data_IF_016343256968
#
_entry.id   IF_016343256968
#
_cell.length_a   1.000
_cell.length_b   1.000
_cell.length_c   1.000
_cell.angle_alpha   90.00
_cell.angle_beta   90.00
_cell.angle_gamma   90.00
#
_symmetry.space_group_name_H-M   'P 1'
#
loop_
_entity.id
_entity.type
_entity.pdbx_description
1 polymer ?
#
# COMPACT_ATOMS: atom_id res chain seq x y z
N UNK A 1 -84.32 -49.53 4.10
CA UNK A 1 -84.13 -48.40 4.53
C UNK A 1 -82.46 -47.95 5.03
N UNK A 2 -81.73 -47.58 4.08
CA UNK A 2 -80.15 -47.21 4.60
C UNK A 2 -80.29 -45.75 4.16
N UNK A 3 -79.83 -44.82 5.14
CA UNK A 3 -79.52 -43.65 4.94
C UNK A 3 -78.03 -43.65 4.62
N UNK A 4 -77.36 -43.41 3.57
CA UNK A 4 -75.88 -42.80 3.66
C UNK A 4 -75.42 -41.65 3.77
N UNK A 5 -74.94 -41.10 4.66
CA UNK A 5 -74.30 -40.18 5.29
C UNK A 5 -72.93 -39.71 4.30
N UNK A 6 -73.22 -39.05 3.35
CA UNK A 6 -71.51 -38.26 2.80
C UNK A 6 -71.01 -37.47 3.81
N UNK A 7 -69.73 -38.19 3.80
CA UNK A 7 -68.68 -37.23 4.53
C UNK A 7 -68.18 -35.86 3.93
N UNK A 8 -68.53 -34.67 4.62
CA UNK A 8 -67.38 -33.67 3.82
C UNK A 8 -66.18 -33.74 4.12
N UNK A 9 -65.45 -34.21 3.05
CA UNK A 9 -63.77 -33.91 3.11
C UNK A 9 -63.33 -33.68 1.46
N UNK A 10 -62.48 -33.24 1.59
CA UNK A 10 -60.91 -32.78 0.74
C UNK A 10 -61.51 -31.57 -0.46
N UNK A 11 -61.65 -30.79 -0.17
CA UNK A 11 -60.63 -29.36 -1.02
C UNK A 11 -59.77 -28.66 -0.63
N UNK A 12 -58.98 -29.21 0.17
CA UNK A 12 -57.74 -28.00 0.04
C UNK A 12 -57.03 -27.85 -1.32
N UNK A 13 -57.35 -26.72 -2.17
CA UNK A 13 -56.63 -26.39 -3.27
C UNK A 13 -54.94 -25.65 -2.66
N UNK A 14 -53.99 -26.80 -2.83
CA UNK A 14 -52.88 -26.06 -2.23
C UNK A 14 -52.17 -24.83 -2.59
N UNK A 15 -52.03 -23.86 -2.45
CA UNK A 15 -51.29 -22.45 -2.50
C UNK A 15 -49.92 -22.60 -2.61
N UNK A 16 -49.23 -23.30 -3.56
CA UNK A 16 -47.29 -23.44 -3.33
C UNK A 16 -47.51 -22.16 -3.47
N UNK A 17 -46.95 -21.56 -2.23
CA UNK A 17 -46.09 -20.28 -1.92
C UNK A 17 -44.95 -20.36 -2.41
N UNK A 18 -44.32 -20.08 -3.26
CA UNK A 18 -43.10 -19.65 -3.99
C UNK A 18 -42.31 -18.25 -3.51
N UNK A 19 -41.52 -19.01 -2.32
CA UNK A 19 -40.93 -18.25 -1.30
C UNK A 19 -40.03 -17.86 -2.30
N UNK A 20 -39.58 -16.50 -2.92
CA UNK A 20 -38.88 -15.64 -3.86
C UNK A 20 -37.75 -15.42 -2.98
N UNK A 21 -36.29 -16.20 -2.71
CA UNK A 21 -35.48 -15.46 -1.42
C UNK A 21 -35.24 -14.35 -2.41
N UNK A 22 -35.33 -13.57 -2.33
CA UNK A 22 -34.61 -11.99 -2.08
C UNK A 22 -33.53 -12.35 -2.10
N UNK A 23 -32.09 -12.63 -2.76
CA UNK A 23 -30.92 -12.32 -2.14
C UNK A 23 -30.77 -10.74 -2.24
N UNK A 24 -30.47 -10.07 -0.64
CA UNK A 24 -30.27 -8.71 -0.71
C UNK A 24 -29.01 -8.84 -0.95
N UNK A 25 -28.16 -8.35 -2.07
CA UNK A 25 -27.23 -8.38 -2.14
C UNK A 25 -27.00 -7.21 -1.02
N UNK A 26 -26.17 -6.65 -0.17
CA UNK A 26 -25.76 -5.77 0.57
C UNK A 26 -25.66 -4.32 -0.35
N UNK A 27 -26.41 -3.46 -0.23
CA UNK A 27 -26.59 -2.31 -1.12
C UNK A 27 -25.05 -1.51 -0.36
N UNK A 28 -23.99 -1.91 -1.24
CA UNK A 28 -22.85 -0.99 -0.98
C UNK A 28 -23.72 0.32 -1.20
N UNK A 29 -23.38 1.02 0.12
CA UNK A 29 -23.44 2.76 -0.18
C UNK A 29 -22.29 3.21 -1.04
N UNK A 30 -22.94 4.00 -1.98
CA UNK A 30 -22.68 4.70 -3.06
C UNK A 30 -21.02 5.86 -2.22
N UNK A 31 -19.83 6.00 -3.15
CA UNK A 31 -19.28 7.11 -2.10
C UNK A 31 -19.88 8.13 -1.90
N UNK A 32 -19.34 8.97 -0.66
CA UNK A 32 -20.16 10.19 -0.47
C UNK A 32 -19.53 11.31 -1.57
N UNK A 33 -20.38 11.96 -1.63
CA UNK A 33 -20.42 13.52 -3.11
C UNK A 33 -18.66 13.47 -1.99
N UNK A 34 -17.99 14.10 -3.45
CA UNK A 34 -16.86 14.82 -3.17
C UNK A 34 -16.97 16.17 -2.04
N UNK A 35 -15.78 16.28 -1.69
CA UNK A 35 -16.09 17.27 -0.67
C UNK A 35 -15.04 18.43 -0.52
N UNK A 36 -15.11 19.64 -1.21
CA UNK A 36 -13.74 20.96 -1.26
C UNK A 36 -13.07 20.79 0.46
N UNK A 37 -12.21 21.31 0.34
CA UNK A 37 -11.69 22.30 1.23
C UNK A 37 -12.31 23.51 1.63
N UNK A 38 -12.94 24.08 2.59
CA UNK A 38 -13.74 24.86 3.15
C UNK A 38 -13.20 25.68 4.21
N UNK A 39 -13.38 27.14 4.63
CA UNK A 39 -12.99 28.20 5.15
C UNK A 39 -13.44 27.09 6.60
N UNK A 40 -14.59 26.92 6.93
CA UNK A 40 -15.54 26.28 8.22
C UNK A 40 -14.70 24.70 8.63
N UNK A 41 -14.13 23.94 7.64
CA UNK A 41 -13.54 22.59 7.59
C UNK A 41 -12.11 23.16 8.47
N UNK A 42 -11.62 24.30 8.03
CA UNK A 42 -9.95 24.43 8.18
C UNK A 42 -10.10 25.40 9.77
N UNK A 43 -11.33 25.72 10.03
CA UNK A 43 -11.63 26.45 11.08
C UNK A 43 -11.74 25.16 12.33
N UNK A 44 -12.73 24.51 11.78
CA UNK A 44 -13.00 22.91 12.54
C UNK A 44 -11.48 22.62 12.95
N UNK A 45 -10.90 22.11 12.18
CA UNK A 45 -9.37 21.69 12.42
C UNK A 45 -8.36 22.01 13.42
N UNK A 46 -8.76 23.66 13.45
CA UNK A 46 -8.00 24.39 13.85
C UNK A 46 -8.42 24.43 15.54
N UNK A 47 -9.61 24.13 15.59
CA UNK A 47 -10.12 24.18 17.06
C UNK A 47 -9.52 22.39 17.64
N UNK A 48 -9.87 21.73 17.09
CA UNK A 48 -9.13 20.14 16.52
C UNK A 48 -7.30 20.31 17.38
N UNK A 49 -6.59 20.71 16.34
CA UNK A 49 -5.40 21.44 16.82
C UNK A 49 -4.26 20.97 16.41
N UNK A 50 -4.45 19.22 16.31
CA UNK A 50 -4.11 18.00 15.70
C UNK A 50 -4.44 16.93 14.78
N UNK A 51 -3.03 16.56 14.49
CA UNK A 51 -3.97 15.15 13.94
C UNK A 51 -2.44 14.27 13.95
N UNK A 52 -2.97 12.83 14.31
CA UNK A 52 -1.97 12.06 14.10
C UNK A 52 -2.14 10.78 13.01
N UNK A 53 -1.18 10.76 12.21
CA UNK A 53 -0.89 10.39 11.06
C UNK A 53 0.29 8.87 11.36
N UNK A 54 -0.59 7.93 11.32
CA UNK A 54 0.23 6.59 10.80
C UNK A 54 0.70 6.36 9.60
N UNK A 55 2.12 6.28 9.36
CA UNK A 55 2.67 6.13 8.35
C UNK A 55 3.74 5.11 8.20
N UNK A 56 3.75 4.42 7.21
CA UNK A 56 5.00 3.38 6.52
C UNK A 56 5.76 4.14 5.30
N UNK A 57 5.47 5.53 5.36
CA UNK A 57 6.95 6.17 4.65
C UNK A 57 8.05 6.67 5.23
N UNK A 58 8.87 6.48 4.59
CA UNK A 58 10.55 6.71 5.58
C UNK A 58 10.02 8.07 6.06
N UNK A 59 11.35 8.19 7.24
CA UNK A 59 10.83 9.21 8.76
C UNK A 59 10.80 10.48 7.70
N UNK A 60 11.98 10.29 7.15
CA UNK A 60 12.53 11.78 6.70
C UNK A 60 11.45 12.18 5.63
N UNK A 61 11.27 11.68 5.08
CA UNK A 61 9.71 11.67 4.00
C UNK A 61 8.81 12.29 4.22
N UNK A 62 8.34 11.34 5.91
CA UNK A 62 7.15 11.63 6.68
C UNK A 62 7.07 12.99 7.15
N UNK A 63 8.60 13.16 8.08
CA UNK A 63 8.60 14.80 8.57
C UNK A 63 8.61 15.95 7.97
N UNK A 64 8.99 16.02 6.51
CA UNK A 64 8.73 16.90 5.11
C UNK A 64 7.33 17.32 5.18
N UNK A 65 6.46 15.77 4.66
CA UNK A 65 5.78 16.13 4.30
C UNK A 65 4.76 16.58 5.84
N UNK A 66 4.82 16.65 6.67
CA UNK A 66 4.39 17.32 8.55
C UNK A 66 4.11 18.76 8.15
N UNK A 67 5.83 19.26 8.07
CA UNK A 67 6.41 20.32 8.36
C UNK A 67 5.41 21.48 6.93
N UNK A 68 5.57 20.59 5.86
CA UNK A 68 4.56 21.37 4.83
C UNK A 68 3.03 21.63 4.80
N UNK A 69 2.88 20.38 5.76
CA UNK A 69 0.74 20.34 6.06
C UNK A 69 0.83 21.41 6.82
N UNK A 70 2.19 21.67 8.11
CA UNK A 70 1.89 22.52 9.34
C UNK A 70 1.80 24.01 8.65
N UNK A 71 2.55 24.43 7.59
CA UNK A 71 3.00 25.83 6.93
C UNK A 71 1.85 26.03 6.12
N UNK A 72 1.20 24.84 5.63
CA UNK A 72 0.09 25.29 4.63
C UNK A 72 -1.58 25.71 6.13
N UNK A 73 -1.17 24.80 6.83
CA UNK A 73 -2.05 25.02 8.12
C UNK A 73 -1.85 25.05 9.30
N UNK A 74 -1.42 26.39 9.76
CA UNK A 74 -0.80 27.28 11.08
C UNK A 74 -2.20 26.83 12.01
N UNK A 75 -2.00 26.55 13.28
CA UNK A 75 -2.68 26.26 14.45
C UNK A 75 -2.59 24.52 14.00
N UNK A 76 -2.42 23.49 13.64
CA UNK A 76 -2.99 22.32 13.59
C UNK A 76 -1.24 21.66 13.23
N UNK A 77 -1.17 20.77 14.46
CA UNK A 77 -0.03 20.17 14.36
C UNK A 77 -0.20 18.57 14.27
N UNK A 78 0.80 18.42 13.56
CA UNK A 78 0.40 16.98 12.54
C UNK A 78 1.44 16.31 13.50
N UNK A 79 1.14 14.57 14.31
CA UNK A 79 2.02 14.05 14.87
C UNK A 79 2.01 12.80 13.84
N UNK A 80 3.34 12.57 13.39
CA UNK A 80 3.44 10.95 12.71
C UNK A 80 3.97 10.42 13.73
N UNK A 81 3.65 9.06 13.45
CA UNK A 81 3.69 7.73 13.74
C UNK A 81 4.23 6.78 12.79
N UNK A 82 5.67 6.37 12.85
CA UNK A 82 6.16 6.06 11.91
C UNK A 82 6.91 4.21 12.08
N UNK A 83 6.01 3.83 11.30
CA UNK A 83 6.65 2.34 11.73
C UNK A 83 6.26 1.71 10.23
N UNK A 84 6.74 0.21 10.18
CA UNK A 84 6.85 -0.80 9.31
C UNK A 84 5.42 -1.14 8.90
N UNK A 85 4.80 -1.26 7.68
CA UNK A 85 3.23 -1.62 7.29
C UNK A 85 2.44 -2.42 8.14
N UNK A 86 3.09 -3.89 8.03
CA UNK A 86 2.59 -5.04 9.38
C UNK A 86 2.77 -4.67 10.47
N UNK A 87 3.87 -4.19 10.69
CA UNK A 87 3.69 -3.52 12.40
C UNK A 87 2.78 -2.97 12.52
N UNK A 88 2.52 -1.77 12.20
CA UNK A 88 1.34 -0.57 11.95
C UNK A 88 -0.03 -1.36 12.00
N UNK A 89 -0.31 -2.43 10.68
CA UNK A 89 -1.12 -3.13 11.04
C UNK A 89 -1.99 -3.88 12.57
N UNK A 90 -0.37 -4.85 12.55
CA UNK A 90 -0.92 -5.28 13.60
C UNK A 90 -1.16 -4.60 15.26
N UNK A 91 -0.59 -3.16 15.24
CA UNK A 91 -0.73 -2.06 16.73
C UNK A 91 -1.87 -1.78 16.32
N UNK A 92 -2.30 -1.09 15.44
CA UNK A 92 -3.53 -0.54 14.79
C UNK A 92 -4.96 -1.99 15.80
N UNK A 93 -4.59 -3.17 15.38
CA UNK A 93 -5.54 -3.95 15.90
C UNK A 93 -5.74 -4.25 17.09
N UNK A 94 -4.51 -3.95 17.77
CA UNK A 94 -4.22 -4.12 19.42
C UNK A 94 -4.75 -2.73 19.69
N UNK A 95 -4.67 -1.85 19.18
CA UNK A 95 -4.92 -0.68 19.97
C UNK A 95 -6.68 -0.62 19.74
N UNK A 96 -7.44 -1.45 18.49
CA UNK A 96 -8.32 -0.93 18.72
C UNK A 96 -9.01 -2.46 19.44
N UNK A 97 -8.83 -3.54 20.06
CA UNK A 97 -9.10 -4.63 20.87
C UNK A 97 -9.35 -4.02 22.11
N UNK A 98 -8.10 -2.69 22.35
CA UNK A 98 -8.19 -2.33 23.61
C UNK A 98 -8.84 -1.39 24.11
N UNK A 99 -9.99 -0.44 23.05
CA UNK A 99 -10.32 0.41 22.84
C UNK A 99 -9.37 2.02 22.63
N UNK A 100 -8.14 1.77 22.38
CA UNK A 100 -7.29 2.61 22.24
C UNK A 100 -7.83 3.11 20.94
N UNK A 101 -8.33 4.67 20.68
CA UNK A 101 -8.66 5.18 19.07
C UNK A 101 -7.37 5.69 19.29
N UNK A 102 -5.92 5.99 18.37
CA UNK A 102 -4.92 7.00 18.18
C UNK A 102 -5.07 7.44 16.87
N UNK A 103 -5.39 6.80 16.81
CA UNK A 103 -4.87 6.90 14.95
C UNK A 103 -5.91 8.01 14.27
N UNK A 104 -5.99 8.97 13.35
CA UNK A 104 -6.61 9.84 12.48
C UNK A 104 -6.55 9.34 11.18
N UNK A 105 -5.38 9.41 10.39
CA UNK A 105 -5.12 9.29 9.16
C UNK A 105 -4.50 8.13 8.91
N UNK A 106 -4.08 6.94 8.41
CA UNK A 106 -3.16 5.63 8.29
C UNK A 106 -2.61 5.94 6.95
N UNK A 107 -1.56 6.00 6.63
CA UNK A 107 -0.95 5.55 4.88
C UNK A 107 -0.03 4.04 5.43
N UNK A 108 -0.50 2.96 4.65
CA UNK A 108 0.00 1.66 4.36
C UNK A 108 0.71 1.75 2.79
N UNK A 109 2.14 0.87 3.04
CA UNK A 109 2.49 0.21 1.88
C UNK A 109 2.25 -0.74 1.01
N UNK A 110 0.85 -1.15 1.79
CA UNK A 110 -0.03 -2.42 1.73
C UNK A 110 -1.14 -2.26 1.32
N UNK A 111 -1.70 -2.23 0.03
CA UNK A 111 -3.05 -2.10 0.01
C UNK A 111 -3.84 -2.28 0.97
N UNK A 112 -3.44 -4.49 0.63
CA UNK A 112 -4.69 -5.60 1.25
C UNK A 112 -4.81 -5.17 2.85
N UNK A 113 -4.19 -4.12 3.55
CA UNK A 113 -4.54 -3.66 4.82
C UNK A 113 -6.06 -2.57 4.50
N UNK A 114 -5.87 -1.93 3.60
CA UNK A 114 -7.00 -1.64 3.32
C UNK A 114 -8.35 -2.25 2.72
N UNK A 115 -7.94 -3.24 2.42
CA UNK A 115 -9.52 -3.83 1.61
C UNK A 115 -9.73 -4.64 3.44
N UNK A 116 -8.56 -5.23 3.98
CA UNK A 116 -9.12 -5.82 5.35
C UNK A 116 -9.67 -4.77 6.22
N UNK A 117 -8.85 -3.79 6.41
CA UNK A 117 -9.92 -2.14 7.18
C UNK A 117 -11.49 -2.25 6.89
N UNK A 118 -11.55 -2.15 5.43
CA UNK A 118 -12.87 -2.14 4.59
C UNK A 118 -13.91 -3.47 4.97
N UNK A 119 -13.21 -4.44 4.55
CA UNK A 119 -14.02 -5.55 5.52
C UNK A 119 -14.75 -5.55 6.60
N UNK A 120 -13.75 -4.87 7.73
CA UNK A 120 -14.24 -4.68 9.03
C UNK A 120 -14.29 -3.37 9.42
N UNK A 121 -15.15 -3.05 8.31
CA UNK A 121 -15.69 -1.14 8.56
C UNK A 121 -15.29 -0.41 9.39
N UNK A 122 -13.90 -0.51 9.19
CA UNK A 122 -13.17 0.45 10.29
C UNK A 122 -13.08 1.90 9.74
N UNK A 123 -13.04 2.32 8.27
CA UNK A 123 -12.93 3.27 7.83
C UNK A 123 -13.84 4.54 7.38
N UNK A 124 -13.72 5.72 7.51
CA UNK A 124 -14.37 6.46 7.08
C UNK A 124 -14.77 6.98 5.54
N UNK A 125 -16.16 7.18 5.31
CA UNK A 125 -15.78 7.62 3.99
C UNK A 125 -15.63 9.09 3.52
N UNK A 126 -14.77 9.05 2.83
CA UNK A 126 -14.78 10.90 2.88
C UNK A 126 -13.72 10.67 1.40
N UNK A 127 -14.30 11.45 0.00
CA UNK A 127 -14.01 11.55 -1.17
C UNK A 127 -13.47 12.83 -1.35
N UNK A 128 -11.92 13.37 -1.07
CA UNK A 128 -11.53 14.60 -1.38
C UNK A 128 -11.79 15.22 -2.66
N UNK A 129 -11.93 16.54 -3.23
CA UNK A 129 -12.20 17.25 -4.45
C UNK A 129 -11.21 16.57 -5.70
N UNK A 130 -9.83 16.61 -4.90
CA UNK A 130 -9.04 16.44 -6.41
C UNK A 130 -8.53 14.59 -6.58
N UNK A 131 -9.36 13.81 -5.58
CA UNK A 131 -9.67 12.24 -5.62
C UNK A 131 -10.57 12.15 -6.68
N UNK A 132 -12.00 12.92 -6.62
CA UNK A 132 -13.33 13.09 -7.31
C UNK A 132 -12.85 13.11 -8.75
N UNK A 133 -12.19 14.59 -9.47
CA UNK A 133 -11.66 14.92 -10.34
C UNK A 133 -10.99 14.51 -10.74
N UNK A 134 -9.43 13.80 -10.71
CA UNK A 134 -8.47 13.93 -11.18
C UNK A 134 -7.62 12.39 -11.15
N UNK A 135 -8.35 11.25 -9.91
CA UNK A 135 -7.17 10.36 -9.93
C UNK A 135 -8.17 9.12 -10.64
N UNK A 136 -7.46 8.47 -11.28
CA UNK A 136 -7.75 7.17 -12.15
C UNK A 136 -8.91 6.08 -11.22
N UNK A 137 -9.71 5.33 -11.49
CA UNK A 137 -10.71 4.69 -10.86
C UNK A 137 -9.76 3.55 -10.25
N UNK A 138 -8.81 2.87 -10.53
CA UNK A 138 -7.71 2.06 -10.28
C UNK A 138 -6.94 2.53 -8.64
N UNK A 139 -7.43 3.79 -8.62
CA UNK A 139 -5.95 4.50 -7.43
C UNK A 139 -6.94 4.96 -6.88
N UNK A 140 -8.63 4.76 -6.74
CA UNK A 140 -9.53 5.07 -5.22
C UNK A 140 -10.30 4.20 -5.09
N UNK A 141 -11.07 3.97 -3.73
CA UNK A 141 -11.80 3.47 -3.44
C UNK A 141 -13.45 3.18 -4.17
N UNK A 142 -14.56 2.34 -4.63
CA UNK A 142 -15.55 3.02 -5.07
C UNK A 142 -16.18 3.82 -3.95
N UNK A 143 -16.24 3.17 -3.17
CA UNK A 143 -17.04 3.29 -1.65
C UNK A 143 -16.52 4.88 -1.08
N UNK A 144 -15.14 5.20 -1.38
CA UNK A 144 -14.59 6.51 -0.71
C UNK A 144 -13.95 6.74 0.61
N UNK A 145 -13.91 5.06 0.64
CA UNK A 145 -12.68 4.79 1.92
C UNK A 145 -11.56 4.89 2.05
N UNK A 146 -10.93 5.31 0.60
CA UNK A 146 -9.08 5.08 0.80
C UNK A 146 -9.28 5.84 -0.80
N UNK A 147 -7.81 6.52 -0.68
CA UNK A 147 -7.60 6.47 -1.89
C UNK A 147 -5.90 6.74 -1.84
N UNK A 148 -4.96 6.34 -3.08
CA UNK A 148 -3.36 5.98 -3.46
C UNK A 148 -3.09 7.53 -3.37
N UNK A 149 -2.11 7.70 -1.87
CA UNK A 149 -1.29 8.12 -1.68
C UNK A 149 0.04 8.34 -2.10
N UNK A 150 0.83 7.60 -2.46
CA UNK A 150 2.40 7.61 -3.42
C UNK A 150 2.03 5.78 -3.49
N UNK A 151 3.21 6.07 -5.07
CA UNK A 151 3.08 4.51 -5.64
C UNK A 151 5.32 4.71 -5.66
N UNK A 152 5.56 3.40 -5.67
CA UNK A 152 7.19 3.56 -5.69
C UNK A 152 7.19 1.11 -6.05
N UNK A 153 8.14 1.24 -7.00
CA UNK A 153 8.43 0.29 -7.29
C UNK A 153 9.29 -0.62 -7.13
N UNK A 154 9.35 -1.90 -6.43
CA UNK A 154 10.40 -2.69 -6.14
C UNK A 154 11.02 -3.62 -6.97
N UNK A 155 12.83 -3.00 -7.20
CA UNK A 155 13.50 -2.96 -8.12
C UNK A 155 14.57 -3.59 -7.74
N UNK A 156 15.50 -4.07 -8.63
CA UNK A 156 16.98 -4.00 -8.37
C UNK A 156 17.73 -3.18 -8.26
N UNK A 157 18.35 -3.39 -7.89
CA UNK A 157 19.84 -2.26 -7.90
C UNK A 157 21.49 -2.95 -7.66
N UNK A 158 22.20 -2.34 -7.79
CA UNK A 158 24.07 -2.10 -7.49
C UNK A 158 24.03 -1.73 -7.12
N UNK A 159 25.48 -1.95 -6.40
CA UNK A 159 26.68 -0.83 -5.80
C UNK A 159 27.43 -0.44 -6.77
N UNK A 160 28.00 0.68 -7.71
CA UNK A 160 28.53 0.96 -8.55
C UNK A 160 29.78 0.82 -8.50
N UNK A 161 30.79 0.97 -7.07
CA UNK A 161 31.50 0.72 -7.47
C UNK A 161 32.06 -1.06 -7.34
N UNK A 162 31.66 -1.46 -6.53
CA UNK A 162 31.46 -2.94 -6.72
C UNK A 162 30.70 -3.93 -7.81
N UNK A 163 30.20 -3.39 -8.57
CA UNK A 163 29.49 -4.08 -10.11
C UNK A 163 29.58 -2.89 -10.56
N UNK A 164 30.52 -3.38 -12.31
CA UNK A 164 30.26 -2.34 -13.11
C UNK A 164 28.88 -2.30 -14.11
N UNK A 165 28.79 -1.42 -15.02
CA UNK A 165 26.96 -1.27 -15.34
C UNK A 165 26.97 -2.36 -16.76
N UNK A 166 28.42 -2.74 -17.44
CA UNK A 166 27.63 -3.68 -18.44
C UNK A 166 27.37 -5.09 -17.53
N UNK A 167 27.98 -5.35 -15.98
CA UNK A 167 28.24 -6.88 -15.55
C UNK A 167 26.60 -7.00 -14.73
N UNK A 168 26.13 -5.47 -14.34
CA UNK A 168 24.55 -5.62 -13.77
C UNK A 168 23.76 -6.42 -14.27
N UNK A 169 23.12 -7.39 -12.91
CA UNK A 169 21.58 -7.88 -13.99
C UNK A 169 20.72 -6.71 -14.09
N UNK A 170 20.50 -7.49 -15.20
CA UNK A 170 19.69 -6.80 -16.24
C UNK A 170 17.84 -7.31 -15.88
N UNK A 171 17.43 -8.57 -14.92
CA UNK A 171 16.28 -9.58 -14.65
C UNK A 171 16.29 -9.84 -13.34
N UNK A 172 15.36 -10.28 -13.11
CA UNK A 172 15.62 -11.29 -11.85
C UNK A 172 15.90 -12.69 -11.79
N UNK A 173 15.88 -13.28 -13.69
CA UNK A 173 16.83 -14.60 -13.81
C UNK A 173 18.39 -14.26 -13.23
N UNK A 174 19.15 -13.13 -13.70
CA UNK A 174 20.10 -12.68 -14.07
C UNK A 174 20.41 -12.93 -12.42
N UNK A 175 19.79 -12.51 -11.39
CA UNK A 175 20.32 -12.71 -9.87
C UNK A 175 20.36 -14.40 -9.19
N UNK A 176 19.93 -15.08 -10.22
CA UNK A 176 20.59 -16.24 -10.05
C UNK A 176 21.78 -17.50 -10.55
N UNK A 177 22.42 -16.42 -11.55
CA UNK A 177 23.89 -16.82 -11.87
C UNK A 177 24.98 -16.65 -10.36
N UNK A 178 25.61 -18.35 -10.64
CA UNK A 178 26.41 -18.46 -9.08
C UNK A 178 27.28 -16.98 -9.39
N UNK A 179 27.65 -16.33 -10.15
CA UNK A 179 28.63 -15.06 -9.32
C UNK A 179 28.00 -13.65 -8.79
N UNK A 180 26.95 -14.14 -8.44
CA UNK A 180 26.18 -13.36 -7.61
C UNK A 180 25.76 -13.96 -6.31
N UNK A 181 26.20 -15.49 -6.04
CA UNK A 181 26.36 -16.01 -4.48
C UNK A 181 26.89 -15.67 -2.87
N UNK A 182 26.47 -14.90 -2.15
CA UNK A 182 26.41 -14.26 -0.65
C UNK A 182 26.86 -12.91 -1.19
N UNK A 183 26.15 -11.97 -2.50
CA UNK A 183 26.44 -10.82 -2.47
C UNK A 183 25.30 -10.15 -2.73
N UNK A 184 24.12 -10.77 -2.65
CA UNK A 184 22.65 -10.20 -2.62
C UNK A 184 21.90 -10.10 -0.90
N UNK A 185 21.37 -8.68 -1.06
CA UNK A 185 20.55 -8.64 0.26
C UNK A 185 19.09 -8.48 -0.71
N UNK A 186 18.36 -8.68 0.32
CA UNK A 186 16.86 -8.81 0.03
C UNK A 186 16.26 -8.86 1.02
N UNK A 187 14.77 -7.59 1.35
CA UNK A 187 14.11 -7.92 2.58
C UNK A 187 13.09 -8.71 2.34
N UNK A 188 12.61 -9.14 3.84
CA UNK A 188 11.61 -9.90 4.27
C UNK A 188 10.25 -9.76 3.99
N UNK A 189 9.24 -10.61 3.66
CA UNK A 189 8.32 -9.91 3.76
C UNK A 189 7.12 -9.86 5.20
N UNK A 190 7.79 -10.92 5.54
CA UNK A 190 6.90 -10.65 7.36
C UNK A 190 6.90 -9.28 8.42
N UNK A 191 7.61 -8.58 7.43
CA UNK A 191 8.27 -7.40 8.20
C UNK A 191 8.00 -5.83 7.23
N UNK A 192 7.59 -5.99 5.80
CA UNK A 192 7.16 -5.02 5.04
C UNK A 192 6.06 -5.34 4.38
N UNK A 193 5.01 -4.31 4.36
CA UNK A 193 3.94 -4.54 3.47
C UNK A 193 4.41 -4.44 2.21
N UNK A 194 5.26 -3.37 1.50
CA UNK A 194 5.43 -3.28 0.27
C UNK A 194 6.59 -4.72 -0.16
N UNK A 195 7.13 -5.06 0.49
CA UNK A 195 8.00 -6.27 0.31
C UNK A 195 6.92 -7.68 0.03
N UNK A 196 6.13 -7.41 1.08
CA UNK A 196 4.83 -8.56 1.01
C UNK A 196 4.37 -8.76 -0.55
N UNK A 197 3.89 -7.26 -0.79
CA UNK A 197 3.04 -6.65 -1.95
C UNK A 197 4.23 -7.50 -3.12
N UNK A 198 5.30 -7.52 -3.11
CA UNK A 198 6.32 -7.56 -4.10
C UNK A 198 6.65 -8.93 -4.20
N UNK A 199 6.95 -9.85 -3.15
CA UNK A 199 6.74 -10.79 -3.13
C UNK A 199 5.64 -12.12 -3.68
N UNK A 200 4.47 -11.26 -3.34
CA UNK A 200 2.87 -12.16 -4.38
C UNK A 200 3.08 -11.51 -5.43
N UNK A 201 3.41 -10.51 -5.97
CA UNK A 201 3.73 -10.02 -7.76
C UNK A 201 4.73 -11.08 -8.23
N UNK A 202 5.71 -11.14 -7.89
CA UNK A 202 6.96 -12.28 -7.98
C UNK A 202 6.24 -13.50 -8.15
N UNK A 203 6.24 -13.94 -6.62
CA UNK A 203 5.42 -15.65 -6.76
C UNK A 203 4.53 -15.82 -7.71
N UNK A 204 3.76 -14.97 -7.98
CA UNK A 204 2.12 -15.07 -9.25
C UNK A 204 3.27 -15.05 -10.69
N UNK A 205 4.26 -14.28 -10.57
CA UNK A 205 4.58 -14.27 -12.23
C UNK A 205 5.27 -14.67 -12.37
N UNK A 206 6.44 -14.68 -11.68
CA UNK A 206 7.72 -15.95 -12.11
C UNK A 206 7.89 -17.06 -11.16
N UNK A 207 6.58 -17.61 -10.68
CA UNK A 207 6.71 -18.69 -9.75
C UNK A 207 7.82 -18.79 -8.56
N UNK A 208 7.19 -19.92 -7.86
CA UNK A 208 8.10 -19.90 -6.42
C UNK A 208 9.56 -20.85 -6.78
N UNK A 209 9.71 -21.48 -7.80
CA UNK A 209 10.60 -22.00 -8.42
C UNK A 209 12.26 -20.77 -8.44
N UNK A 210 12.02 -19.37 -8.47
CA UNK A 210 12.28 -18.08 -8.36
C UNK A 210 12.98 -17.94 -7.43
N UNK A 211 12.47 -18.63 -6.06
CA UNK A 211 12.64 -17.55 -5.13
C UNK A 211 13.43 -19.21 -4.65
N UNK A 212 13.19 -20.30 -4.46
CA UNK A 212 14.15 -21.67 -4.31
C UNK A 212 15.26 -21.47 -5.03
N UNK A 213 15.52 -21.07 -6.06
CA UNK A 213 16.94 -20.99 -7.11
C UNK A 213 17.84 -19.82 -6.28
N UNK A 214 17.04 -18.57 -5.63
CA UNK A 214 17.51 -17.35 -4.99
C UNK A 214 17.90 -17.87 -3.42
N UNK A 215 17.52 -18.83 -2.97
CA UNK A 215 17.77 -18.84 -2.09
C UNK A 215 18.99 -19.76 -1.36
N UNK A 216 19.57 -20.42 -2.92
CA UNK A 216 21.01 -20.96 -2.49
C UNK A 216 21.63 -20.00 -2.99
N UNK A 217 21.30 -18.66 -3.42
CA UNK A 217 22.68 -17.85 -3.50
C UNK A 217 23.18 -16.96 -2.44
N UNK A 218 22.25 -17.52 -1.01
CA UNK A 218 22.98 -17.68 0.68
C UNK A 218 22.77 -15.46 0.56
N UNK A 219 21.28 -15.66 0.30
CA UNK A 219 20.67 -13.83 0.31
C UNK A 219 20.56 -13.21 1.95
N UNK A 220 21.60 -12.51 2.13
CA UNK A 220 21.26 -11.71 3.25
C UNK A 220 19.83 -11.26 3.14
N UNK A 221 19.26 -11.77 4.34
CA UNK A 221 17.89 -10.86 4.89
C UNK A 221 18.12 -9.72 5.43
N UNK A 222 16.97 -8.52 5.45
CA UNK A 222 17.02 -7.40 6.14
C UNK A 222 15.03 -7.22 6.11
N UNK A 223 14.89 -6.40 7.16
CA UNK A 223 13.24 -5.89 7.61
C UNK A 223 12.41 -5.31 6.36
N UNK A 224 13.53 -3.96 6.46
CA UNK A 224 12.41 -2.94 5.51
C UNK A 224 12.77 -2.47 4.08
N UNK A 225 11.82 -2.61 3.61
CA UNK A 225 12.15 -2.22 1.66
C UNK A 225 13.31 -1.23 1.50
N UNK A 226 13.37 -0.40 2.89
CA UNK A 226 14.75 0.72 2.24
C UNK A 226 16.04 0.11 3.26
N UNK A 227 15.87 -0.89 3.73
CA UNK A 227 17.09 -1.56 3.82
C UNK A 227 18.41 -2.10 3.11
N UNK A 228 17.45 -2.74 2.05
CA UNK A 228 18.36 -3.20 0.63
C UNK A 228 19.23 -2.08 -0.20
N UNK A 229 18.62 -0.91 -0.54
CA UNK A 229 19.38 0.20 -1.32
C UNK A 229 20.61 0.70 0.05
N UNK A 230 20.23 0.85 1.19
CA UNK A 230 21.21 1.04 2.20
C UNK A 230 22.32 0.24 2.49
N UNK A 231 22.13 -0.87 2.14
CA UNK A 231 23.40 -2.01 2.67
C UNK A 231 23.91 -1.58 1.13
N UNK A 232 23.92 -1.49 -0.13
CA UNK A 232 24.22 -1.37 -1.30
C UNK A 232 25.47 -0.26 -0.41
N UNK A 233 24.59 0.92 -0.48
CA UNK A 233 25.10 2.30 -0.38
C UNK A 233 26.75 1.86 0.45
N UNK A 234 26.62 1.06 1.56
CA UNK A 234 27.78 0.87 2.34
C UNK A 234 28.36 0.00 1.86
N UNK A 235 28.45 -0.73 0.59
CA UNK A 235 29.13 -2.06 0.20
C UNK A 235 29.19 -3.21 0.96
N UNK A 236 28.29 -3.50 1.83
CA UNK A 236 27.68 -4.40 2.82
C UNK A 236 27.47 -5.86 1.50
N UNK A 237 26.88 -5.53 0.50
CA UNK A 237 25.83 -6.62 -0.46
C UNK A 237 26.30 -5.60 -1.79
N UNK A 238 26.83 -5.79 -3.06
CA UNK A 238 26.69 -5.49 -4.15
C UNK A 238 25.92 -5.34 -5.56
N UNK A 239 24.75 -6.18 -5.29
CA UNK A 239 23.06 -6.13 -5.37
C UNK A 239 22.21 -6.34 -4.70
N UNK A 240 21.52 -5.77 -4.98
CA UNK A 240 20.13 -6.12 -3.59
C UNK A 240 18.75 -6.85 -5.08
N UNK A 241 18.19 -7.81 -4.58
CA UNK A 241 17.15 -8.59 -5.38
C UNK A 241 15.60 -7.67 -5.34
N UNK A 242 15.37 -6.91 -4.14
CA UNK A 242 14.66 -6.29 -3.70
C UNK A 242 14.65 -4.94 -3.20
N UNK A 243 13.63 -3.82 -2.85
CA UNK A 243 13.86 -2.94 -2.90
C UNK A 243 13.23 -1.35 -3.32
N UNK A 244 13.01 -0.65 -2.21
CA UNK A 244 12.74 0.78 -2.72
C UNK A 244 13.72 1.67 -4.35
N UNK A 245 12.45 1.78 -5.10
CA UNK A 245 13.26 2.54 -6.56
C UNK A 245 13.49 4.07 -5.47
N UNK A 246 12.41 4.69 -4.55
CA UNK A 246 12.52 5.57 -4.20
C UNK A 246 13.70 6.12 -3.19
N UNK A 247 14.17 4.67 -2.45
CA UNK A 247 15.22 4.97 -1.49
C UNK A 247 16.49 5.03 -2.47
N UNK A 248 16.71 4.66 -3.52
CA UNK A 248 18.08 4.62 -4.45
C UNK A 248 17.85 5.51 -5.09
N UNK A 249 16.97 6.49 -5.50
CA UNK A 249 17.03 7.81 -5.72
C UNK A 249 17.27 8.89 -4.33
N UNK A 250 16.84 8.70 -3.48
CA UNK A 250 17.58 9.26 -2.45
C UNK A 250 18.88 9.53 -2.21
N UNK A 251 19.61 8.18 -2.34
CA UNK A 251 20.73 8.03 -1.98
C UNK A 251 21.59 8.43 -2.93
N UNK A 252 20.84 8.24 -4.57
CA UNK A 252 21.71 9.09 -5.25
C UNK A 252 22.31 10.57 -5.51
N UNK A 253 20.87 11.10 -4.66
CA UNK A 253 20.78 12.15 -5.04
C UNK A 253 22.19 12.96 -3.82
N UNK A 254 21.90 11.66 -2.72
CA UNK A 254 23.17 12.06 -1.74
C UNK A 254 24.63 11.42 -1.95
N UNK A 255 24.92 11.23 -3.29
CA UNK A 255 26.10 10.89 -4.22
C UNK A 255 26.72 9.48 -3.42
N UNK A 256 25.69 8.43 -3.17
CA UNK A 256 25.68 7.69 -2.85
C UNK A 256 26.25 6.40 -3.94
N UNK A 257 26.92 5.47 -4.01
CA UNK A 257 27.51 4.76 -5.01
C UNK A 257 26.50 3.62 -5.64
N UNK A 258 25.17 4.26 -6.01
CA UNK A 258 24.43 2.81 -6.30
C UNK A 258 23.41 3.27 -7.53
N UNK A 259 22.66 2.24 -8.03
CA UNK A 259 22.10 2.23 -9.14
C UNK A 259 20.44 1.57 -9.64
N UNK A 260 19.70 1.71 -10.09
CA UNK A 260 18.76 1.42 -10.28
C UNK A 260 19.03 0.13 -11.40
N UNK A 261 17.83 -1.12 -11.71
CA UNK A 261 18.15 -1.50 -12.47
C UNK A 261 16.49 -2.07 -12.88
N UNK A 262 15.35 -1.65 -13.38
CA UNK A 262 14.14 -1.68 -13.72
C UNK A 262 14.39 -3.53 -14.35
N UNK A 263 13.11 -4.91 -13.68
CA UNK A 263 13.79 -5.97 -14.33
C UNK A 263 12.66 -5.84 -15.46
N UNK A 264 13.69 -6.63 -16.79
CA UNK A 264 12.64 -6.91 -17.78
C UNK A 264 11.58 -7.84 -17.82
N UNK A 265 11.52 -8.69 -16.67
CA UNK A 265 9.96 -9.75 -16.32
C UNK A 265 9.17 -8.58 -16.23
N UNK A 266 9.16 -7.35 -14.99
CA UNK A 266 8.52 -6.30 -14.88
C UNK A 266 9.28 -5.74 -13.42
N UNK A 267 9.22 -4.66 -12.65
CA UNK A 267 9.58 -4.15 -11.41
C UNK A 267 7.24 -4.49 -11.15
N UNK A 268 7.91 -5.00 -9.69
CA UNK A 268 6.52 -4.80 -8.69
C UNK A 268 6.04 -3.60 -7.95
N UNK A 269 4.96 -3.44 -8.42
CA UNK A 269 4.67 -1.98 -8.50
C UNK A 269 3.72 -1.74 -7.22
N UNK A 270 4.06 -1.68 -5.84
CA UNK A 270 3.86 -0.87 -4.55
C UNK A 270 3.06 0.26 -4.74
N UNK A 271 1.47 0.07 -4.57
CA UNK A 271 0.46 1.06 -3.80
C UNK A 271 0.64 1.32 -2.57
N UNK A 272 0.64 2.71 -1.87
CA UNK A 272 0.26 3.28 -0.80
C UNK A 272 -0.89 3.78 -0.62
N UNK A 273 -1.98 3.42 0.03
CA UNK A 273 -3.56 3.97 0.06
C UNK A 273 -2.83 5.06 1.45
N UNK A 274 -3.60 5.88 1.50
CA UNK A 274 -4.52 6.77 3.07
C UNK A 274 -5.87 6.82 2.75
N UNK A 275 -6.19 6.71 4.24
CA UNK A 275 -6.92 6.64 4.65
C UNK A 275 -7.87 7.25 6.09
N UNK A 276 -8.86 7.80 6.60
CA UNK A 276 -9.43 7.75 7.71
C UNK A 276 -9.84 7.02 8.15
N UNK A 277 -9.89 6.59 9.81
CA UNK A 277 -10.79 5.72 10.74
C UNK A 277 -11.75 6.64 11.41
N UNK A 278 -13.20 5.53 10.90
CA UNK A 278 -14.09 6.08 11.95
C UNK A 278 -14.45 6.69 13.19
N UNK A 279 -13.00 5.74 14.11
CA UNK A 279 -13.04 6.40 15.23
C UNK A 279 -11.96 7.35 14.83
N UNK A 280 -11.36 8.19 14.45
CA UNK A 280 -10.48 9.39 14.64
C UNK A 280 -10.81 10.52 15.31
N UNK A 281 -9.60 10.20 16.51
CA UNK A 281 -10.54 11.65 17.88
C UNK A 281 -10.43 13.17 16.95
N UNK A 282 -9.78 13.31 16.13
CA UNK A 282 -9.36 14.32 15.52
C UNK A 282 -10.53 14.36 13.83
N UNK A 283 -11.71 13.89 13.89
CA UNK A 283 -11.74 13.62 12.30
C UNK A 283 -12.17 15.09 11.43
N UNK A 284 -12.06 16.46 11.68
CA UNK A 284 -12.03 17.57 11.01
C UNK A 284 -10.43 18.02 10.62
N UNK A 285 -9.43 17.88 11.24
CA UNK A 285 -8.02 17.46 10.92
C UNK A 285 -8.13 16.60 10.23
N UNK A 286 -8.43 15.49 10.62
CA UNK A 286 -8.24 14.13 9.63
C UNK A 286 -8.82 14.30 7.94
N UNK A 287 -9.78 14.68 7.83
CA UNK A 287 -10.78 15.23 6.61
C UNK A 287 -8.89 15.98 6.01
N UNK A 288 -8.93 17.21 6.54
CA UNK A 288 -7.82 18.31 6.21
C UNK A 288 -7.00 17.65 5.91
N UNK A 289 -6.11 16.89 6.17
CA UNK A 289 -5.16 16.20 5.85
C UNK A 289 -5.00 15.30 4.97
N UNK A 290 -6.53 14.66 5.34
CA UNK A 290 -6.60 13.75 3.94
C UNK A 290 -6.23 14.56 2.23
N UNK A 291 -7.81 15.47 2.41
CA UNK A 291 -7.58 16.07 1.26
C UNK A 291 -6.54 17.03 1.11
N UNK A 292 -5.31 17.70 1.62
CA UNK A 292 -3.88 17.76 1.12
C UNK A 292 -3.03 16.74 0.85
N UNK A 293 -3.01 15.38 1.76
CA UNK A 293 -2.21 14.87 1.22
C UNK A 293 -2.47 14.28 -0.61
N UNK A 294 -3.79 14.30 -0.48
CA UNK A 294 -4.49 14.09 -1.97
C UNK A 294 -4.05 15.26 -3.11
N UNK A 295 -4.11 16.28 -2.81
CA UNK A 295 -3.77 17.52 -3.32
C UNK A 295 -2.38 17.71 -4.32
N UNK A 296 -2.65 18.22 -5.46
CA UNK A 296 -2.09 18.50 -6.43
C UNK A 296 -0.51 18.90 -5.48
N UNK A 297 -0.21 19.94 -4.85
CA UNK A 297 0.52 20.45 -3.74
C UNK A 297 1.67 19.35 -2.97
N UNK A 298 0.53 18.51 -2.38
CA UNK A 298 1.36 17.52 -1.97
C UNK A 298 1.69 16.34 -2.55
N UNK A 299 1.11 16.76 -3.56
CA UNK A 299 1.59 15.28 -4.81
C UNK A 299 3.26 15.66 -5.37
N UNK A 300 2.74 17.07 -5.88
CA UNK A 300 4.25 17.20 -6.18
C UNK A 300 5.25 17.22 -5.18
N UNK A 301 5.32 17.54 -3.74
CA UNK A 301 6.09 17.07 -3.00
C UNK A 301 6.65 15.75 -2.98
N UNK A 302 5.44 14.56 -2.78
CA UNK A 302 5.65 13.59 -3.16
C UNK A 302 6.41 13.03 -4.19
N UNK A 303 6.58 13.49 -5.13
CA UNK A 303 7.53 12.99 -6.58
C UNK A 303 8.30 14.01 -6.10
N UNK A 304 8.84 15.17 -5.56
CA UNK A 304 10.26 15.57 -5.14
C UNK A 304 10.40 14.73 -4.71
N UNK A 305 10.27 14.20 -3.48
CA UNK A 305 10.57 13.42 -2.52
C UNK A 305 11.21 11.20 -2.75
N UNK A 306 11.39 11.48 -4.52
CA UNK A 306 11.27 10.40 -4.81
C UNK A 306 10.47 9.08 -4.74
N UNK A 307 9.05 9.66 -4.43
CA UNK A 307 7.90 8.66 -4.61
C UNK A 307 7.35 9.09 -5.93
N UNK A 308 6.03 8.19 -6.14
CA UNK A 308 5.43 8.40 -7.58
C UNK A 308 4.11 8.92 -7.56
N UNK A 309 3.28 9.72 -8.16
CA UNK A 309 1.89 10.23 -7.82
C UNK A 309 1.07 9.61 -9.16
N UNK A 310 -0.34 9.50 -8.71
CA UNK A 310 -0.94 9.35 -9.50
C UNK A 310 -1.44 10.21 -10.25
N UNK A 311 -1.55 11.47 -9.49
CA UNK A 311 -2.57 12.94 -9.61
C UNK A 311 -1.70 13.05 -10.61
N UNK A 312 -2.81 13.82 -12.05
CA UNK A 312 -1.93 13.84 -13.42
C UNK A 312 -1.08 15.52 -13.50
N UNK A 313 -1.49 15.82 -12.69
CA UNK A 313 -0.52 17.38 -12.88
C UNK A 313 0.29 17.53 -11.33
N UNK A 314 0.84 16.41 -10.73
CA UNK A 314 2.17 16.40 -10.13
C UNK A 314 3.24 15.82 -11.95
N UNK A 315 4.23 16.54 -11.45
CA UNK A 315 5.53 16.85 -12.76
C UNK A 315 6.49 15.30 -12.24
N UNK A 316 6.57 14.60 -13.23
CA UNK A 316 7.52 14.02 -12.86
C UNK A 316 8.95 14.61 -12.61
N UNK A 317 9.51 13.83 -11.75
CA UNK A 317 11.41 14.65 -11.43
C UNK A 317 12.27 14.27 -12.12
N UNK A 318 12.84 15.77 -13.10
CA UNK A 318 13.87 15.63 -13.82
C UNK A 318 14.57 13.72 -13.91
N UNK A 319 15.39 13.16 -14.89
CA UNK A 319 15.98 12.44 -14.72
C UNK A 319 15.58 11.09 -14.34
N UNK A 320 14.14 10.89 -13.97
CA UNK A 320 13.72 10.06 -13.91
C UNK A 320 12.98 9.20 -14.88
N UNK A 321 13.11 7.97 -15.02
CA UNK A 321 12.06 6.97 -16.33
C UNK A 321 10.86 7.09 -15.70
N UNK A 322 9.96 7.72 -16.23
CA UNK A 322 8.50 7.79 -16.40
C UNK A 322 7.40 6.68 -15.91
N UNK A 323 6.86 6.35 -15.29
CA UNK A 323 5.97 5.51 -14.91
C UNK A 323 5.57 4.32 -15.83
N UNK A 324 5.25 5.29 -16.71
CA UNK A 324 4.34 4.23 -18.21
C UNK A 324 5.31 3.93 -19.24
N UNK A 325 6.60 4.18 -18.94
CA UNK A 325 7.97 3.91 -19.94
C UNK A 325 8.44 2.66 -18.84
N UNK A 326 7.89 1.79 -17.92
CA UNK A 326 8.50 0.72 -17.11
C UNK A 326 7.56 -0.35 -16.89
N UNK A 327 8.04 -1.80 -17.80
CA UNK A 327 6.96 -2.50 -17.14
C UNK A 327 6.79 -3.02 -16.12
N UNK A 328 5.82 -2.88 -15.58
CA UNK A 328 5.19 -3.49 -14.13
C UNK A 328 4.62 -4.38 -14.27
N UNK A 329 4.69 -5.18 -12.75
CA UNK A 329 4.10 -6.38 -12.54
C UNK A 329 2.54 -5.85 -11.78
N UNK A 330 1.31 -6.62 -12.02
CA UNK A 330 -0.16 -5.92 -11.46
C UNK A 330 -0.18 -6.25 -10.11
N UNK A 331 -0.68 -5.17 -9.51
CA UNK A 331 -0.88 -5.08 -8.28
C UNK A 331 -2.44 -5.97 -7.60
N UNK A 332 -2.65 -6.46 -7.00
CA UNK A 332 -3.78 -7.22 -6.59
C UNK A 332 -3.91 -7.85 -4.83
N UNK A 333 -4.77 -6.11 -4.65
CA UNK A 333 -4.70 -6.05 -2.91
C UNK A 333 -5.70 -7.40 -2.45
N UNK A 334 -6.56 -7.40 -3.06
CA UNK A 334 -7.48 -8.45 -2.71
C UNK A 334 -6.86 -9.69 -2.92
N UNK A 335 -6.10 -10.40 -3.44
CA UNK A 335 -5.18 -11.74 -3.61
C UNK A 335 -4.18 -11.62 -2.26
N UNK A 336 -3.92 -10.24 -2.51
CA UNK A 336 -2.34 -10.70 -1.66
C UNK A 336 -3.42 -10.60 -0.19
N UNK A 337 -3.99 -9.53 -0.12
CA UNK A 337 -4.77 -10.12 1.53
C UNK A 337 -5.30 -11.37 2.14
N UNK A 338 -5.65 -12.28 1.21
CA UNK A 338 -6.66 -13.48 0.76
C UNK A 338 -5.23 -14.51 1.16
N UNK A 339 -3.93 -14.03 0.56
CA UNK A 339 -2.74 -15.24 0.61
C UNK A 339 -1.74 -14.65 1.75
N UNK A 340 -1.85 -13.72 1.96
CA UNK A 340 -0.40 -13.07 2.43
C UNK A 340 0.01 -13.90 4.02
N UNK A 341 -0.75 -14.66 4.57
CA UNK A 341 0.08 -15.70 5.44
C UNK A 341 0.80 -16.97 4.80
N UNK A 342 0.33 -17.42 3.73
CA UNK A 342 0.16 -18.71 2.95
C UNK A 342 1.57 -17.80 2.41
N UNK A 343 1.93 -16.89 1.81
CA UNK A 343 3.25 -16.23 1.20
C UNK A 343 4.24 -15.95 2.24
N UNK A 344 3.79 -15.51 3.35
CA UNK A 344 4.81 -15.52 4.57
C UNK A 344 5.72 -16.63 4.89
N UNK A 345 4.39 -17.72 5.17
CA UNK A 345 4.70 -19.19 5.30
C UNK A 345 5.48 -19.70 4.55
N UNK A 346 5.21 -19.53 3.31
CA UNK A 346 6.45 -20.21 2.26
C UNK A 346 7.91 -19.97 2.31
N UNK A 347 7.88 -18.33 2.44
CA UNK A 347 8.47 -17.79 2.13
C UNK A 347 9.88 -17.63 3.05
N UNK A 348 9.52 -18.16 4.29
CA UNK A 348 10.39 -18.36 5.82
C UNK A 348 10.95 -20.05 5.24
N UNK A 349 9.78 -20.62 5.10
CA UNK A 349 10.51 -22.27 4.53
C UNK A 349 11.70 -22.17 4.03
N UNK A 350 11.38 -21.26 2.74
CA UNK A 350 12.42 -21.03 1.48
C UNK A 350 13.74 -21.05 2.11
N UNK A 351 13.45 -19.52 3.13
CA UNK A 351 14.64 -18.83 3.13
C UNK A 351 15.05 -19.51 4.33
N UNK A 352 14.50 -20.57 4.88
CA UNK A 352 15.30 -20.76 6.38
C UNK A 352 15.09 -19.86 7.80
N UNK A 353 14.40 -18.50 7.64
CA UNK A 353 13.79 -17.43 8.41
C UNK A 353 12.44 -17.43 9.23
#
# INVERSE_FOLDING_TARGET
MRRRTYSRRHIVKGASAVAVALYATPLRAAAPPATAVTPDLVAAARREGKVVWYTSAEVQVAERIAKAFEAAYSGIAIRVERTGAERQFQRIAQERASRVYAVDVVNSSDAAHFVAWKRDDVLAPYVPEDVAKFYPAEHKDPDGLFATFRLYLSVIGYNTNLVKAEDAPKSFADLLDPKWKGKIVKAHPGYSGGIMTATFQMARDLGWDYFEKLAQQNVMQVQSAADPPRKLARGERAVMADGADQQIFLLKDAGQPVEIVYPAEGAPLVVGPNGIFKSAPNPNAARLLQSWLLSVEAQQLVMDLAYRSVHPHAKERPGRTPLRDIKTMKDDPVAVEKESDAVKARYARIFRV
#
